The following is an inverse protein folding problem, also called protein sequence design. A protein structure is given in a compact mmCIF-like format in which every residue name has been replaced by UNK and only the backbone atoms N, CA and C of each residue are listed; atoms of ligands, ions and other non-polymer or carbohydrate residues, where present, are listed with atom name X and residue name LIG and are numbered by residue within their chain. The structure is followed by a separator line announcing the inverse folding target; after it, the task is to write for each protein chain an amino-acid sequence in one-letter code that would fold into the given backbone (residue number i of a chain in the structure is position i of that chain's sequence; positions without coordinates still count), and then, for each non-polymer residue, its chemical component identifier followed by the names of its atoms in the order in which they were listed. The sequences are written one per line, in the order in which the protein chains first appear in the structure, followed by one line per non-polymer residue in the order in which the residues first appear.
data_IF_925681532214
#
_entry.id   IF_925681532214
#
_cell.length_a   1.000
_cell.length_b   1.000
_cell.length_c   1.000
_cell.angle_alpha   90.00
_cell.angle_beta   90.00
_cell.angle_gamma   90.00
#
_symmetry.space_group_name_H-M   'P 1'
#
loop_
_entity.id
_entity.type
_entity.pdbx_description
1 polymer ?
#
# COMPACT_ATOMS: atom_id res chain seq x y z
N UNK A 1 17.18 3.31 -10.99
CA UNK A 1 18.21 2.10 -11.91
C UNK A 1 17.16 0.97 -11.88
N UNK A 2 16.63 0.64 -12.76
CA UNK A 2 16.32 -0.88 -12.99
C UNK A 2 17.11 -2.09 -12.54
N UNK A 3 16.42 -3.23 -11.76
CA UNK A 3 17.22 -3.99 -11.36
C UNK A 3 16.70 -5.33 -11.40
N UNK A 4 17.06 -6.43 -12.76
CA UNK A 4 16.46 -6.99 -13.34
C UNK A 4 16.47 -8.51 -11.76
N UNK A 5 17.57 -8.48 -11.32
CA UNK A 5 17.46 -9.55 -9.96
C UNK A 5 16.54 -9.25 -9.09
N UNK A 6 15.85 -7.87 -8.67
CA UNK A 6 15.04 -7.66 -7.58
C UNK A 6 13.72 -7.89 -8.38
N UNK A 7 13.35 -7.37 -9.61
CA UNK A 7 12.28 -7.76 -10.32
C UNK A 7 12.13 -9.23 -10.43
N UNK A 8 12.92 -10.03 -11.00
CA UNK A 8 13.05 -11.40 -10.55
C UNK A 8 12.27 -11.96 -9.77
N UNK A 9 13.26 -11.58 -8.37
CA UNK A 9 12.78 -11.90 -6.98
C UNK A 9 11.13 -11.71 -6.18
N UNK A 10 11.34 -10.27 -7.01
CA UNK A 10 9.45 -9.87 -6.37
C UNK A 10 8.36 -10.90 -7.74
N UNK A 11 8.89 -11.06 -8.77
CA UNK A 11 8.19 -12.14 -9.65
C UNK A 11 7.80 -13.63 -8.91
N UNK A 12 9.05 -13.86 -8.55
CA UNK A 12 9.16 -15.34 -7.46
C UNK A 12 8.41 -15.58 -6.68
N UNK A 13 8.32 -14.41 -5.88
CA UNK A 13 7.71 -14.08 -5.09
C UNK A 13 6.02 -13.89 -4.72
N UNK A 14 5.31 -13.26 -6.20
CA UNK A 14 4.00 -13.58 -6.44
C UNK A 14 3.33 -14.59 -7.09
N UNK A 15 4.18 -15.58 -7.49
CA UNK A 15 4.43 -16.82 -7.96
C UNK A 15 3.89 -17.81 -7.15
N UNK A 16 4.69 -17.54 -6.00
CA UNK A 16 4.50 -18.51 -4.56
C UNK A 16 3.38 -17.86 -3.91
N UNK A 17 2.24 -17.25 -3.88
CA UNK A 17 1.69 -16.77 -3.90
C UNK A 17 1.44 -16.00 -2.85
N UNK A 18 2.66 -14.82 -2.37
CA UNK A 18 2.78 -13.87 -1.61
C UNK A 18 2.40 -12.48 -1.88
N UNK A 19 1.62 -11.71 -1.35
CA UNK A 19 1.48 -10.56 -1.94
C UNK A 19 2.90 -9.66 -1.72
N UNK A 20 3.09 -8.46 -2.86
CA UNK A 20 4.69 -7.73 -2.32
C UNK A 20 3.66 -6.53 -2.24
N UNK A 21 4.15 -5.98 -0.89
CA UNK A 21 3.95 -4.50 -0.16
C UNK A 21 4.69 -3.46 -0.85
N UNK A 22 4.96 -2.31 -1.82
CA UNK A 22 5.86 -1.55 -1.84
C UNK A 22 5.67 -0.29 -1.10
N UNK A 23 6.65 0.89 -0.52
CA UNK A 23 7.10 2.05 -0.28
C UNK A 23 7.00 2.91 -1.31
N UNK A 24 6.00 4.09 -1.58
CA UNK A 24 6.29 4.74 -2.71
C UNK A 24 7.22 5.10 -3.41
N UNK A 25 7.76 5.91 -2.52
CA UNK A 25 9.09 6.58 -2.51
C UNK A 25 8.88 8.34 -1.73
N UNK A 26 10.13 9.02 -1.27
CA UNK A 26 9.88 9.91 -0.05
C UNK A 26 10.88 11.10 -1.03
N UNK A 27 10.46 11.08 -2.35
CA UNK A 27 11.14 12.63 -3.20
C UNK A 27 10.75 13.00 -3.74
N UNK A 28 9.26 13.08 -3.92
CA UNK A 28 8.01 14.10 -4.51
C UNK A 28 8.17 13.99 -6.15
N UNK A 29 8.52 13.15 -6.32
CA UNK A 29 8.41 12.15 -7.91
C UNK A 29 7.42 12.25 -8.36
N UNK A 30 7.14 12.20 -9.73
CA UNK A 30 6.07 12.04 -11.04
C UNK A 30 6.31 10.36 -11.27
N UNK A 31 6.28 9.68 -10.85
CA UNK A 31 6.84 8.54 -11.20
C UNK A 31 6.77 8.29 -12.91
N UNK A 32 5.57 8.94 -13.27
CA UNK A 32 4.92 8.60 -14.78
C UNK A 32 6.09 9.21 -15.98
N UNK A 33 7.33 10.41 -15.18
CA UNK A 33 8.39 10.94 -15.89
C UNK A 33 9.46 10.38 -14.91
N UNK A 34 9.93 10.13 -14.29
CA UNK A 34 10.81 9.57 -13.25
C UNK A 34 10.69 8.53 -12.62
N UNK A 35 10.79 7.10 -13.40
CA UNK A 35 10.60 6.08 -12.73
C UNK A 35 11.54 6.02 -11.40
N UNK A 36 10.75 5.17 -10.35
CA UNK A 36 11.76 4.96 -9.17
C UNK A 36 10.95 3.14 -8.95
N UNK A 37 12.17 2.47 -8.91
CA UNK A 37 12.08 1.71 -8.34
C UNK A 37 12.03 0.44 -7.05
N UNK A 38 11.41 -0.08 -6.61
CA UNK A 38 10.29 -1.43 -7.71
C UNK A 38 8.86 -0.63 -7.67
N UNK A 39 8.12 0.74 -7.20
CA UNK A 39 7.05 0.98 -7.81
C UNK A 39 6.86 0.53 -9.26
N UNK A 40 7.82 1.39 -10.06
CA UNK A 40 7.62 1.55 -11.51
C UNK A 40 8.21 0.16 -12.23
N UNK A 41 7.93 -0.80 -11.69
CA UNK A 41 8.10 -2.31 -12.15
C UNK A 41 7.05 -2.72 -13.09
N UNK A 42 7.55 -2.85 -14.15
CA UNK A 42 6.55 -3.71 -15.52
C UNK A 42 6.10 -5.09 -14.41
N UNK A 43 4.43 -4.50 -14.46
CA UNK A 43 3.67 -5.41 -13.67
C UNK A 43 2.56 -5.59 -14.66
N UNK A 44 1.91 -6.36 -14.10
CA UNK A 44 0.53 -6.41 -14.84
C UNK A 44 -0.29 -6.37 -13.84
N UNK A 45 -2.04 -5.91 -13.88
CA UNK A 45 -2.92 -5.44 -12.92
C UNK A 45 -3.06 -6.53 -12.13
N UNK A 46 -2.90 -7.89 -12.47
CA UNK A 46 -3.32 -9.26 -11.64
C UNK A 46 -1.76 -10.06 -11.07
N UNK A 47 -0.61 -9.16 -11.15
CA UNK A 47 -0.08 -9.42 -9.90
C UNK A 47 -0.02 -9.06 -8.83
N UNK A 48 0.85 -10.13 -7.85
CA UNK A 48 0.74 -9.52 -6.66
C UNK A 48 1.26 -8.52 -5.87
N UNK A 49 1.26 -7.23 -6.49
CA UNK A 49 2.15 -5.76 -6.30
C UNK A 49 1.44 -4.81 -5.65
N UNK A 50 1.52 -4.25 -4.59
CA UNK A 50 1.17 -2.97 -4.41
C UNK A 50 1.95 -1.70 -3.90
N UNK A 51 2.33 -0.84 -4.86
CA UNK A 51 2.61 0.26 -4.60
C UNK A 51 2.14 1.49 -4.02
N UNK A 52 2.47 1.67 -2.72
CA UNK A 52 1.91 2.71 -1.58
C UNK A 52 2.29 4.13 -0.85
N UNK A 53 1.55 5.13 -1.99
CA UNK A 53 1.79 6.49 -1.60
C UNK A 53 1.63 6.70 0.34
N UNK A 54 1.98 7.50 0.61
CA UNK A 54 1.46 8.20 1.87
C UNK A 54 0.89 9.45 2.05
N UNK A 55 -0.27 9.84 2.89
CA UNK A 55 -0.99 10.45 3.05
C UNK A 55 -0.90 11.13 4.28
N UNK A 56 -1.34 12.57 4.67
CA UNK A 56 -1.09 13.04 6.07
C UNK A 56 -2.24 12.24 6.64
N UNK A 57 -2.06 12.00 8.47
CA UNK A 57 -2.62 11.51 8.98
C UNK A 57 -4.40 11.47 8.90
N UNK A 58 -5.20 12.81 8.99
CA UNK A 58 -6.79 12.76 8.97
C UNK A 58 -7.05 13.09 7.64
N UNK A 59 -6.32 13.86 7.00
CA UNK A 59 -6.40 14.78 5.61
C UNK A 59 -5.86 13.41 4.44
N UNK A 60 -7.39 13.61 3.44
CA UNK A 60 -6.97 12.87 2.08
C UNK A 60 -6.22 13.67 1.42
N UNK A 61 -5.01 13.78 1.86
CA UNK A 61 -3.90 14.72 1.37
C UNK A 61 -2.35 14.01 0.65
N UNK A 62 -1.07 13.53 -0.31
CA UNK A 62 -0.24 12.69 -0.23
C UNK A 62 0.41 13.78 0.80
N UNK A 63 1.80 13.21 1.55
CA UNK A 63 2.75 14.08 2.27
C UNK A 63 3.72 15.22 1.00
N UNK A 64 4.18 15.89 1.36
CA UNK A 64 4.95 16.83 0.45
C UNK A 64 6.25 15.78 -0.24
N UNK A 65 6.55 15.10 0.45
CA UNK A 65 7.57 14.11 -0.08
C UNK A 65 7.17 12.93 -0.60
N UNK A 66 5.55 12.97 -0.90
CA UNK A 66 5.16 10.81 -1.15
C UNK A 66 5.57 11.39 -2.86
N UNK A 67 6.28 10.24 -3.42
CA UNK A 67 6.21 10.16 -4.78
C UNK A 67 4.58 9.66 -5.32
N UNK A 68 4.44 9.63 -6.25
CA UNK A 68 3.03 9.76 -7.35
C UNK A 68 3.02 9.57 -8.64
N UNK A 69 2.09 8.82 -9.43
CA UNK A 69 1.91 8.57 -10.79
C UNK A 69 1.17 7.46 -10.88
N UNK A 70 1.16 6.96 -12.10
CA UNK A 70 0.20 5.49 -12.43
C UNK A 70 0.72 4.65 -12.01
N UNK A 71 2.14 4.51 -11.34
CA UNK A 71 2.96 3.56 -10.85
C UNK A 71 2.66 3.10 -9.36
N UNK A 72 1.57 3.99 -8.86
CA UNK A 72 1.20 3.98 -7.29
C UNK A 72 -0.39 3.52 -7.52
N UNK A 73 -0.64 2.48 -6.61
CA UNK A 73 -1.81 1.95 -7.04
C UNK A 73 -3.15 2.13 -5.37
N UNK A 74 -2.53 2.52 -4.47
CA UNK A 74 -2.96 3.35 -3.43
C UNK A 74 -2.49 4.15 -2.14
N UNK A 75 -3.29 4.66 -1.63
CA UNK A 75 -2.48 5.33 -0.38
C UNK A 75 -2.63 5.13 0.78
N UNK A 76 -2.14 4.81 1.68
CA UNK A 76 -2.33 4.69 3.24
C UNK A 76 -1.78 6.02 4.70
N UNK A 77 -2.26 6.03 5.30
CA UNK A 77 -1.41 7.36 6.27
C UNK A 77 0.21 6.43 6.58
N UNK A 78 0.67 7.70 6.55
CA UNK A 78 2.20 8.08 6.30
C UNK A 78 3.02 8.83 7.38
N UNK A 79 2.03 10.01 7.91
CA UNK A 79 2.86 10.89 8.61
C UNK A 79 2.38 11.04 9.84
N UNK A 80 3.16 10.93 10.89
CA UNK A 80 3.31 10.95 12.63
C UNK A 80 2.85 9.75 12.93
N UNK A 81 3.51 8.46 12.31
CA UNK A 81 3.09 7.35 12.79
C UNK A 81 3.18 6.68 13.83
N UNK A 82 3.00 6.60 15.02
CA UNK A 82 2.97 5.94 16.32
C UNK A 82 3.46 4.40 16.07
N UNK A 83 5.41 4.10 16.34
CA UNK A 83 5.39 2.83 16.18
C UNK A 83 6.56 2.35 17.19
N UNK A 84 7.12 0.83 17.17
CA UNK A 84 7.59 0.85 18.13
C UNK A 84 9.27 1.06 17.64
N UNK A 85 10.48 1.05 18.10
CA UNK A 85 11.46 1.39 18.38
C UNK A 85 12.26 0.39 18.73
N UNK A 86 13.83 -0.58 18.66
CA UNK A 86 14.15 -1.22 19.37
C UNK A 86 15.95 -0.68 19.98
N UNK A 87 15.61 0.64 19.76
CA UNK A 87 16.82 0.95 19.97
C UNK A 87 16.45 2.29 21.21
N UNK A 88 16.87 1.90 22.37
CA UNK A 88 16.86 2.63 24.03
C UNK A 88 16.11 1.70 24.53
N UNK A 89 16.25 2.20 26.25
CA UNK A 89 15.62 1.41 26.79
C UNK A 89 14.37 0.87 26.62
N UNK A 90 14.46 -0.81 27.17
CA UNK A 90 13.34 -1.79 26.73
C UNK A 90 11.73 -1.12 26.67
N UNK A 91 11.28 -1.12 25.21
CA UNK A 91 9.88 -1.18 25.18
C UNK A 91 9.64 0.11 24.91
N UNK A 92 10.72 1.35 23.83
CA UNK A 92 10.40 2.21 23.35
C UNK A 92 9.43 2.40 22.14
N UNK A 93 8.31 3.49 22.24
CA UNK A 93 7.70 4.14 20.97
C UNK A 93 8.59 4.92 20.94
N UNK A 94 8.10 5.27 19.35
CA UNK A 94 8.34 6.51 18.38
C UNK A 94 7.40 6.71 17.35
N UNK A 95 7.84 8.13 16.79
CA UNK A 95 6.93 8.41 15.52
C UNK A 95 7.87 8.37 14.27
N UNK A 96 7.11 7.83 13.17
CA UNK A 96 7.56 7.84 12.03
C UNK A 96 6.99 8.33 11.19
N UNK A 97 7.48 8.82 9.96
CA UNK A 97 6.74 9.26 8.66
C UNK A 97 7.79 9.41 7.58
N UNK A 98 6.79 8.73 6.51
CA UNK A 98 7.34 8.42 4.93
C UNK A 98 6.20 7.04 4.34
N UNK A 99 6.09 6.88 3.39
CA UNK A 99 5.86 5.51 2.18
C UNK A 99 5.97 4.43 3.09
N UNK A 100 7.43 4.33 3.87
CA UNK A 100 7.43 2.94 4.57
C UNK A 100 6.33 3.03 5.74
N UNK A 101 6.18 3.71 6.18
CA UNK A 101 5.12 3.87 7.34
C UNK A 101 3.64 2.94 6.97
N UNK A 102 3.21 4.27 5.30
CA UNK A 102 1.96 3.62 4.77
C UNK A 102 2.04 2.38 4.41
N UNK A 103 2.89 1.99 3.95
CA UNK A 103 3.62 0.45 3.36
C UNK A 103 3.17 -0.53 4.39
N UNK A 104 3.32 -0.33 5.64
CA UNK A 104 3.18 -1.38 6.54
C UNK A 104 1.68 -1.69 7.47
N UNK A 105 1.23 -0.78 6.78
CA UNK A 105 -0.46 -0.46 7.00
C UNK A 105 -0.78 -1.44 5.71
N UNK A 106 -0.57 -1.21 4.94
CA UNK A 106 -0.85 -1.84 4.04
C UNK A 106 -0.71 -3.56 3.70
N UNK A 107 -0.01 -4.10 4.24
CA UNK A 107 0.59 -5.02 4.41
C UNK A 107 -0.04 -5.79 5.78
N UNK A 108 -0.10 -4.68 6.87
CA UNK A 108 -0.57 -5.06 8.22
C UNK A 108 -2.53 -5.86 7.57
N UNK A 109 -2.79 -4.84 6.87
CA UNK A 109 -4.38 -5.08 6.02
C UNK A 109 -4.05 -6.23 5.26
N UNK A 110 -2.91 -7.03 4.19
CA UNK A 110 -3.30 -7.75 3.39
C UNK A 110 -3.03 -8.83 4.70
N UNK A 111 -2.74 -8.91 5.85
CA UNK A 111 -2.09 -9.96 6.65
C UNK A 111 -3.33 -10.10 7.32
N UNK A 112 -4.24 -9.18 7.72
CA UNK A 112 -5.57 -9.64 8.31
C UNK A 112 -6.83 -10.30 7.47
N UNK A 113 -6.72 -10.08 6.09
CA UNK A 113 -7.23 -10.46 5.02
C UNK A 113 -6.77 -12.28 4.79
N UNK A 114 -5.75 -12.07 4.83
CA UNK A 114 -5.20 -13.79 4.86
C UNK A 114 -5.35 -14.49 5.75
N UNK A 115 -5.40 -13.82 7.54
CA UNK A 115 -5.85 -14.86 8.22
C UNK A 115 -7.70 -15.12 8.14
N UNK A 116 -8.49 -14.48 7.56
CA UNK A 116 -9.77 -15.14 7.10
C UNK A 116 -9.89 -15.98 5.69
N UNK A 117 -8.48 -16.65 5.36
CA UNK A 117 -9.05 -17.71 4.33
C UNK A 117 -9.36 -18.92 5.15
N UNK A 118 -9.14 -19.70 6.19
CA UNK A 118 -9.75 -20.95 7.41
C UNK A 118 -10.99 -20.53 7.18
N UNK A 119 -12.20 -19.17 7.34
CA UNK A 119 -13.27 -18.84 7.37
C UNK A 119 -14.16 -18.62 6.19
N UNK A 120 -13.04 -18.99 4.76
CA UNK A 120 -13.54 -18.62 3.40
C UNK A 120 -13.32 -20.05 2.90
N UNK A 121 -14.65 -20.72 2.01
CA UNK A 121 -14.28 -21.54 1.40
C UNK A 121 -13.61 -21.15 0.08
N UNK A 122 -12.57 -20.47 -0.02
CA UNK A 122 -11.48 -20.31 -1.20
C UNK A 122 -10.66 -19.80 -0.82
N UNK A 123 -9.43 -20.53 -1.97
CA UNK A 123 -7.90 -20.13 -1.63
C UNK A 123 -7.95 -18.08 -2.37
N UNK A 124 -7.07 -17.80 -0.91
CA UNK A 124 -7.06 -16.10 -1.48
C UNK A 124 -5.27 -16.05 -2.03
N UNK A 125 -5.61 -15.62 -3.59
CA UNK A 125 -4.47 -15.56 -4.10
C UNK A 125 -3.99 -14.20 -3.83
N UNK A 126 -2.50 -13.73 -4.21
CA UNK A 126 -2.52 -12.33 -3.72
C UNK A 126 -3.18 -11.53 -4.55
N UNK A 127 -3.22 -11.28 -6.42
CA UNK A 127 -4.32 -10.86 -7.05
C UNK A 127 -5.60 -10.62 -6.87
N UNK A 128 -6.65 -11.35 -5.68
CA UNK A 128 -7.58 -11.33 -5.39
C UNK A 128 -7.40 -10.50 -4.07
N UNK A 129 -6.66 -10.48 -3.27
CA UNK A 129 -6.13 -9.50 -2.45
C UNK A 129 -6.00 -8.31 -2.32
N UNK A 130 -5.13 -8.34 -3.04
CA UNK A 130 -4.64 -6.83 -4.11
C UNK A 130 -5.91 -6.31 -4.77
N UNK A 131 -7.18 -7.07 -5.09
CA UNK A 131 -8.19 -6.15 -5.75
C UNK A 131 -9.34 -6.06 -4.73
N UNK A 132 -9.18 -6.35 -3.56
CA UNK A 132 -10.33 -6.34 -2.72
C UNK A 132 -9.72 -5.20 -2.10
N UNK A 133 -8.46 -5.02 -1.32
CA UNK A 133 -7.91 -3.79 -0.62
C UNK A 133 -7.89 -2.52 -2.18
N UNK A 134 -7.45 -2.47 -3.19
CA UNK A 134 -7.76 -1.61 -4.12
C UNK A 134 -9.45 -0.86 -4.37
N UNK A 135 -10.43 -2.12 -4.47
CA UNK A 135 -11.21 -1.80 -4.94
C UNK A 135 -12.70 -1.00 -3.28
N UNK A 136 -12.06 -1.33 -2.44
CA UNK A 136 -12.05 -0.86 -1.46
C UNK A 136 -12.02 0.52 -0.86
N UNK A 137 -10.81 0.94 -1.58
CA UNK A 137 -10.22 2.40 -0.90
C UNK A 137 -11.26 3.31 -1.07
N UNK A 138 -10.66 4.25 -0.30
CA UNK A 138 -11.61 5.69 0.02
C UNK A 138 -11.35 6.42 -0.76
N UNK A 139 -12.10 6.68 -1.87
CA UNK A 139 -11.54 7.56 -2.93
C UNK A 139 -11.32 9.38 -2.21
N UNK A 140 -11.18 10.07 -3.19
CA UNK A 140 -10.99 11.58 -2.95
C UNK A 140 -9.71 11.81 -2.10
N UNK A 141 -8.48 10.97 -2.54
CA UNK A 141 -7.01 11.55 -2.28
C UNK A 141 -7.05 12.59 -2.84
N UNK A 142 -6.36 13.59 -2.42
CA UNK A 142 -5.81 14.77 -3.62
C UNK A 142 -3.93 14.83 -3.07
N UNK A 143 -3.84 15.07 -4.54
CA UNK A 143 -1.96 15.44 -4.70
C UNK A 143 -1.71 16.28 -3.33
N UNK A 144 -0.41 16.35 -3.27
CA UNK A 144 0.90 17.17 -1.72
C UNK A 144 0.19 18.56 -1.51
N UNK A 145 -0.64 19.23 -3.08
CA UNK A 145 -0.57 20.33 -3.20
C UNK A 145 -2.26 20.72 -2.94
N UNK A 146 -2.83 19.73 -2.63
CA UNK A 146 -4.16 19.98 -2.30
C UNK A 146 -5.69 19.85 -3.25
N UNK A 147 -4.64 20.35 -4.62
CA UNK A 147 -5.46 20.96 -5.67
C UNK A 147 -6.12 19.92 -6.92
N UNK A 148 -5.59 18.32 -6.41
CA UNK A 148 -6.12 17.48 -7.61
C UNK A 148 -6.38 16.37 -6.80
N UNK A 149 -7.20 15.73 -6.99
CA UNK A 149 -8.06 14.66 -7.05
C UNK A 149 -7.00 13.35 -7.21
N UNK A 150 -6.51 12.73 -6.92
CA UNK A 150 -6.06 11.47 -7.01
C UNK A 150 -6.85 10.57 -7.97
N UNK A 151 -6.79 9.18 -8.96
CA UNK A 151 -7.00 8.03 -9.56
C UNK A 151 -7.45 7.16 -8.42
N UNK A 152 -6.30 7.22 -7.40
CA UNK A 152 -6.58 5.97 -6.66
C UNK A 152 -7.17 6.07 -5.11
N UNK A 153 -7.59 5.62 -4.04
CA UNK A 153 -7.63 5.79 -3.11
C UNK A 153 -6.94 5.86 -1.78
N UNK A 154 -7.42 6.14 -0.55
CA UNK A 154 -6.78 5.47 0.77
C UNK A 154 -7.25 4.21 0.95
N UNK A 155 -6.07 3.67 1.30
CA UNK A 155 -6.94 2.54 1.99
C UNK A 155 -7.92 2.18 3.27
N UNK A 156 -8.80 1.19 3.08
CA UNK A 156 -10.45 1.24 4.04
C UNK A 156 -10.16 -0.29 4.38
N UNK A 157 -9.71 -0.48 5.79
CA UNK A 157 -9.44 -1.88 6.29
C UNK A 157 -10.93 -2.71 6.36
N UNK A 158 -11.79 -1.89 7.14
CA UNK A 158 -12.89 -2.41 7.45
C UNK A 158 -13.90 -2.42 6.01
N UNK A 159 -13.47 -1.78 5.18
CA UNK A 159 -14.52 -2.21 3.96
C UNK A 159 -13.75 -3.26 3.31
N UNK A 160 -12.45 -3.57 3.73
CA UNK A 160 -11.67 -4.82 2.88
C UNK A 160 -12.44 -6.11 3.86
N UNK A 161 -12.73 -6.00 4.92
CA UNK A 161 -12.71 -6.96 5.69
C UNK A 161 -14.58 -7.44 5.45
N UNK A 162 -15.26 -6.30 5.45
CA UNK A 162 -16.71 -6.44 5.02
C UNK A 162 -16.75 -7.14 3.88
N UNK A 163 -16.08 -6.74 2.64
CA UNK A 163 -16.07 -6.96 1.40
C UNK A 163 -15.83 -8.60 1.24
N UNK A 164 -14.48 -9.27 1.72
CA UNK A 164 -14.03 -10.55 1.56
C UNK A 164 -14.96 -11.11 2.53
N UNK A 165 -15.72 -10.81 3.43
CA UNK A 165 -16.74 -11.40 3.97
C UNK A 165 -18.79 -11.92 3.60
N UNK A 166 -18.27 -11.20 2.32
CA UNK A 166 -19.49 -11.09 1.69
C UNK A 166 -20.53 -9.84 3.08
N UNK A 167 -20.05 -8.88 3.61
CA UNK A 167 -20.74 -8.46 4.69
C UNK A 167 -21.32 -6.97 4.27
N UNK A 168 -22.55 -6.66 3.76
CA UNK A 168 -22.92 -5.44 2.96
C UNK A 168 -23.31 -4.68 4.11
N UNK A 169 -22.71 -3.08 3.97
CA UNK A 169 -22.79 -2.23 4.98
C UNK A 169 -23.92 -2.28 5.25
N UNK A 170 -23.49 -2.02 7.00
CA UNK A 170 -24.82 -1.91 8.09
C UNK A 170 -24.92 -0.41 7.98
#
# INVERSE_FOLDING_TARGET
MDSRAVTDKILEATAAGMLVVLAGGNYFLNLDIIPYFPCSLGRSPTDGVLCVAATYDTKMQLTDESDFGSAVDIAAPGYKIGTTFLEGPEGMYGVVSGTSAAAAIVAGIAGMLYSLEPSLKAELTPAYIKSIIMDTATAGVKDSGGKRTLSFGRVNAAAAVNKILGRKKV
#
